data_IF_192829250647
#
_entry.id   IF_192829250647
#
_cell.length_a   1.000
_cell.length_b   1.000
_cell.length_c   1.000
_cell.angle_alpha   90.00
_cell.angle_beta   90.00
_cell.angle_gamma   90.00
#
_symmetry.space_group_name_H-M   'P 1'
#
loop_
_entity.id
_entity.type
_entity.pdbx_description
1 polymer ?
#
# COMPACT_ATOMS: atom_id res chain seq x y z
N UNK A 1 0.82 -26.79 21.17
CA UNK A 1 1.19 -27.93 20.71
C UNK A 1 3.41 -27.19 21.20
N UNK A 2 3.53 -28.24 22.42
CA UNK A 2 4.55 -27.89 23.37
C UNK A 2 5.97 -27.96 22.97
N UNK A 3 6.10 -27.12 21.67
CA UNK A 3 7.45 -26.86 21.02
C UNK A 3 8.61 -26.69 21.89
N UNK A 4 8.77 -25.34 23.00
CA UNK A 4 9.32 -25.55 23.79
C UNK A 4 9.85 -26.52 25.01
N UNK A 5 8.99 -27.27 25.03
CA UNK A 5 9.39 -28.00 26.17
C UNK A 5 9.82 -29.55 25.16
N UNK A 6 9.84 -29.70 23.87
CA UNK A 6 10.91 -30.46 23.38
C UNK A 6 12.35 -30.52 23.03
N UNK A 7 12.74 -29.12 22.65
CA UNK A 7 13.63 -28.51 22.42
C UNK A 7 14.77 -28.34 23.73
N UNK A 8 14.07 -27.68 24.86
CA UNK A 8 15.04 -27.84 25.94
C UNK A 8 14.85 -29.01 26.88
N UNK A 9 14.51 -30.77 26.38
CA UNK A 9 15.29 -31.49 26.47
C UNK A 9 15.50 -32.22 25.35
N UNK A 10 15.56 -32.16 24.09
CA UNK A 10 16.63 -32.42 23.28
C UNK A 10 18.56 -31.79 23.52
N UNK A 11 18.19 -30.71 24.03
CA UNK A 11 19.07 -29.82 24.59
C UNK A 11 20.11 -30.22 25.59
N UNK A 12 19.45 -30.56 26.53
CA UNK A 12 20.17 -31.23 27.65
C UNK A 12 20.38 -32.78 27.62
N UNK A 13 20.00 -33.35 26.66
CA UNK A 13 20.84 -34.60 26.01
C UNK A 13 22.09 -34.46 25.76
N UNK A 14 21.96 -33.18 24.66
CA UNK A 14 23.58 -32.98 23.65
C UNK A 14 24.85 -32.20 25.05
N UNK A 15 23.96 -31.38 25.42
CA UNK A 15 25.61 -30.97 26.83
C UNK A 15 24.68 -30.78 28.21
N UNK A 16 24.59 -31.95 29.04
CA UNK A 16 24.01 -31.93 30.60
C UNK A 16 24.46 -30.79 31.23
N UNK A 17 25.50 -30.49 30.93
CA UNK A 17 26.18 -29.52 32.08
C UNK A 17 26.11 -28.39 31.88
N UNK A 18 25.41 -28.00 30.91
CA UNK A 18 25.46 -26.95 30.11
C UNK A 18 24.41 -25.91 30.78
N UNK A 19 24.01 -24.99 31.28
CA UNK A 19 23.05 -24.15 31.87
C UNK A 19 22.71 -22.99 30.63
N UNK A 20 21.83 -23.67 29.64
CA UNK A 20 20.92 -23.18 28.60
C UNK A 20 19.94 -22.02 29.06
N UNK A 21 19.96 -20.36 28.48
CA UNK A 21 19.70 -19.63 28.94
C UNK A 21 17.83 -20.19 28.60
N UNK A 22 16.58 -19.61 29.19
CA UNK A 22 15.46 -19.59 28.96
C UNK A 22 15.06 -19.05 27.78
N UNK A 23 15.60 -17.68 27.89
CA UNK A 23 15.48 -16.72 26.92
C UNK A 23 16.17 -16.53 26.16
N UNK A 24 16.30 -16.38 24.73
CA UNK A 24 17.64 -15.99 23.92
C UNK A 24 17.99 -14.73 23.93
N UNK A 25 19.07 -14.37 24.24
CA UNK A 25 19.92 -13.09 24.62
C UNK A 25 19.65 -12.29 22.90
N UNK A 26 19.30 -12.51 21.79
CA UNK A 26 18.88 -11.86 20.37
C UNK A 26 17.70 -12.49 20.24
N UNK A 27 16.41 -11.19 20.36
CA UNK A 27 15.66 -11.44 19.44
C UNK A 27 15.29 -10.64 18.10
N UNK A 28 14.96 -11.31 17.05
CA UNK A 28 14.63 -10.89 15.73
C UNK A 28 13.42 -10.00 15.64
N UNK A 29 13.56 -9.05 14.46
CA UNK A 29 12.01 -8.31 14.68
C UNK A 29 10.98 -9.23 13.76
N UNK A 30 9.41 -8.36 13.98
CA UNK A 30 8.36 -8.97 13.71
C UNK A 30 8.47 -9.34 12.24
N UNK A 31 8.28 -10.33 11.70
CA UNK A 31 8.68 -10.61 10.25
C UNK A 31 10.16 -10.93 9.68
N UNK A 32 10.75 -11.46 10.43
CA UNK A 32 12.26 -10.92 10.22
C UNK A 32 12.48 -12.64 8.95
N UNK A 33 12.12 -13.41 9.79
CA UNK A 33 11.85 -14.36 8.49
C UNK A 33 11.10 -15.16 7.76
N UNK A 34 10.26 -14.29 7.58
CA UNK A 34 8.89 -14.06 6.55
C UNK A 34 10.00 -13.29 5.50
N UNK A 35 10.83 -12.28 5.45
CA UNK A 35 11.14 -11.62 4.76
C UNK A 35 12.60 -12.11 4.16
N UNK A 36 13.21 -12.98 5.33
CA UNK A 36 14.51 -13.32 4.90
C UNK A 36 14.78 -14.19 3.92
N UNK A 37 13.72 -14.71 3.22
CA UNK A 37 13.83 -15.63 1.54
C UNK A 37 14.36 -14.58 0.82
N UNK A 38 12.95 -13.51 0.80
CA UNK A 38 13.11 -12.29 -0.26
C UNK A 38 14.57 -11.27 -0.30
N UNK A 39 15.14 -11.84 0.70
CA UNK A 39 15.90 -10.69 1.21
C UNK A 39 17.51 -11.40 0.75
N UNK A 40 17.61 -12.68 0.41
CA UNK A 40 18.38 -13.64 0.03
C UNK A 40 18.56 -13.88 -0.90
N UNK A 41 17.14 -13.88 -1.68
CA UNK A 41 17.01 -14.06 -3.70
C UNK A 41 17.49 -12.83 -3.93
N UNK A 42 17.30 -11.55 -3.70
CA UNK A 42 17.58 -9.95 -4.09
C UNK A 42 19.27 -10.14 -3.85
N UNK A 43 19.30 -10.20 -2.65
CA UNK A 43 20.99 -10.34 -2.30
C UNK A 43 22.02 -11.24 -3.51
N UNK A 44 21.24 -12.58 -4.16
CA UNK A 44 21.92 -13.42 -4.80
C UNK A 44 21.63 -12.53 -6.51
N UNK A 45 20.85 -12.22 -6.58
CA UNK A 45 20.48 -11.42 -7.76
C UNK A 45 21.12 -10.32 -8.15
N UNK A 46 21.55 -9.15 -7.16
CA UNK A 46 22.59 -8.28 -6.74
C UNK A 46 24.12 -8.88 -7.05
N UNK A 47 24.55 -9.55 -5.97
CA UNK A 47 25.22 -10.96 -6.95
C UNK A 47 25.51 -11.59 -7.98
N UNK A 48 24.91 -10.77 -8.85
CA UNK A 48 25.11 -12.00 -10.31
C UNK A 48 26.42 -12.33 -10.65
N UNK A 49 26.72 -13.68 -10.79
CA UNK A 49 27.79 -14.07 -10.55
C UNK A 49 28.64 -14.21 -12.11
N UNK A 50 29.00 -12.83 -12.56
CA UNK A 50 29.89 -12.64 -13.90
C UNK A 50 31.16 -13.66 -12.70
N UNK A 51 31.38 -15.39 -12.81
CA UNK A 51 31.79 -16.26 -12.52
C UNK A 51 33.47 -15.99 -13.13
N UNK A 52 33.48 -14.94 -14.30
CA UNK A 52 34.30 -14.66 -15.06
C UNK A 52 35.02 -13.61 -14.46
N UNK A 53 35.54 -13.47 -13.33
CA UNK A 53 36.72 -12.59 -13.66
C UNK A 53 36.32 -10.83 -12.19
N UNK A 54 35.54 -11.06 -11.43
CA UNK A 54 35.23 -10.56 -10.39
C UNK A 54 36.56 -10.17 -8.92
N UNK A 55 37.42 -9.58 -9.30
CA UNK A 55 38.15 -8.85 -7.90
C UNK A 55 36.55 -8.44 -7.03
N UNK A 56 36.46 -10.17 -5.96
CA UNK A 56 35.76 -9.77 -4.70
C UNK A 56 36.40 -8.24 -3.77
N UNK A 57 35.84 -6.95 -3.55
CA UNK A 57 36.77 -6.17 -2.72
C UNK A 57 36.53 -6.73 -1.50
N UNK A 58 38.13 -7.15 -1.09
CA UNK A 58 38.77 -7.13 0.25
C UNK A 58 38.04 -8.37 1.58
N UNK A 59 37.72 -9.71 0.85
CA UNK A 59 37.03 -10.78 2.24
C UNK A 59 38.31 -10.35 2.99
N UNK A 60 38.29 -10.27 4.08
CA UNK A 60 39.50 -10.20 5.03
C UNK A 60 40.52 -11.61 4.64
N UNK A 61 39.83 -12.79 4.26
CA UNK A 61 40.31 -13.91 4.09
C UNK A 61 40.66 -14.41 2.71
N UNK A 62 41.72 -13.75 1.71
CA UNK A 62 41.44 -14.02 0.73
C UNK A 62 43.29 -14.95 0.08
N UNK A 63 43.26 -16.14 -0.47
CA UNK A 63 44.37 -16.40 -0.40
C UNK A 63 45.13 -15.81 -1.67
N UNK A 64 46.43 -15.61 -1.59
CA UNK A 64 46.87 -15.26 -2.52
C UNK A 64 46.93 -16.35 -4.08
N UNK A 65 47.43 -15.44 -4.90
CA UNK A 65 47.18 -15.74 -6.50
C UNK A 65 47.93 -16.61 -6.80
N UNK A 66 47.85 -18.56 -7.10
CA UNK A 66 48.51 -19.43 -7.20
C UNK A 66 48.48 -20.02 -5.79
N UNK A 67 47.50 -19.86 -5.05
CA UNK A 67 48.20 -20.79 -3.77
C UNK A 67 47.91 -21.90 -4.29
N UNK A 68 46.80 -22.12 -4.44
CA UNK A 68 46.15 -23.80 -4.70
C UNK A 68 46.92 -24.45 -6.11
N UNK A 69 47.76 -23.68 -6.82
CA UNK A 69 48.62 -24.50 -8.11
C UNK A 69 49.69 -24.75 -6.96
N UNK A 70 50.29 -24.10 -6.64
CA UNK A 70 51.79 -24.70 -5.63
C UNK A 70 51.47 -25.25 -4.63
N UNK A 71 50.82 -25.71 -4.03
CA UNK A 71 50.19 -26.59 -3.02
C UNK A 71 50.52 -27.67 -3.05
N UNK A 72 49.91 -28.64 -3.86
CA UNK A 72 50.79 -30.03 -4.28
C UNK A 72 52.11 -30.52 -3.79
N UNK A 73 52.86 -29.15 -4.90
CA UNK A 73 54.31 -29.35 -4.32
C UNK A 73 54.87 -28.71 -3.26
N UNK A 74 54.06 -28.04 -2.48
CA UNK A 74 54.50 -27.59 -1.14
C UNK A 74 53.90 -28.58 -0.13
N UNK A 75 52.85 -29.12 -0.36
CA UNK A 75 52.53 -30.35 1.03
C UNK A 75 53.88 -31.82 0.57
N UNK A 76 54.54 -31.57 -0.58
CA UNK A 76 54.74 -33.36 -1.25
C UNK A 76 56.42 -32.80 -0.92
N UNK A 77 56.69 -31.34 -0.80
CA UNK A 77 57.96 -31.05 -0.43
C UNK A 77 58.36 -31.22 1.08
N UNK A 78 57.30 -30.88 2.06
CA UNK A 78 56.95 -30.55 3.57
C UNK A 78 56.91 -32.15 3.89
N UNK A 79 56.43 -33.14 3.02
CA UNK A 79 56.54 -34.58 3.79
C UNK A 79 57.75 -35.22 3.08
N UNK A 80 58.62 -34.72 2.25
CA UNK A 80 60.00 -35.18 1.72
C UNK A 80 60.99 -34.49 3.20
N UNK A 81 60.97 -33.46 3.53
CA UNK A 81 61.19 -32.55 4.69
C UNK A 81 61.22 -33.15 6.04
N UNK A 82 60.06 -33.71 6.14
CA UNK A 82 59.57 -34.15 6.97
C UNK A 82 60.02 -35.87 7.49
N UNK A 83 60.76 -36.47 6.25
CA UNK A 83 61.23 -37.55 6.14
C UNK A 83 63.00 -37.33 6.82
N UNK A 84 63.59 -36.26 6.06
CA UNK A 84 64.58 -35.59 6.50
C UNK A 84 65.11 -35.39 7.64
N UNK A 85 64.04 -34.90 8.38
CA UNK A 85 63.94 -34.99 10.14
C UNK A 85 63.97 -36.06 10.65
N UNK A 86 64.73 -36.79 11.64
CA UNK A 86 64.72 -38.15 12.15
C UNK A 86 63.65 -37.81 12.85
N UNK A 87 62.42 -37.90 12.58
CA UNK A 87 60.79 -38.12 13.63
C UNK A 87 61.40 -39.11 14.74
N UNK A 88 61.77 -40.17 14.12
CA UNK A 88 62.44 -40.97 15.04
C UNK A 88 63.16 -40.85 16.16
N UNK A 89 64.09 -39.82 16.02
CA UNK A 89 64.86 -39.66 17.11
C UNK A 89 64.31 -38.31 18.12
N UNK A 90 64.01 -37.77 17.36
CA UNK A 90 62.40 -36.67 18.30
C UNK A 90 61.39 -38.06 18.96
N UNK A 91 60.97 -38.57 18.35
CA UNK A 91 59.98 -39.85 18.96
C UNK A 91 60.82 -40.77 20.35
N UNK A 92 62.19 -41.16 19.21
CA UNK A 92 62.52 -41.33 20.71
C UNK A 92 63.33 -41.06 21.79
N UNK A 93 63.11 -39.84 21.92
CA UNK A 93 63.66 -38.33 23.14
C UNK A 93 62.67 -38.79 23.74
N UNK A 94 61.53 -38.58 23.08
CA UNK A 94 59.82 -38.22 23.57
C UNK A 94 59.48 -39.41 24.68
N UNK A 95 59.43 -40.93 23.76
CA UNK A 95 58.92 -42.12 24.23
C UNK A 95 59.29 -43.47 23.13
N UNK A 96 60.49 -43.84 23.64
CA UNK A 96 61.55 -44.92 22.86
C UNK A 96 60.43 -46.36 22.83
N UNK A 97 59.43 -46.55 23.66
CA UNK A 97 58.33 -47.58 23.69
C UNK A 97 57.48 -47.10 22.26
N UNK A 98 57.05 -45.82 21.57
CA UNK A 98 56.45 -45.48 20.72
C UNK A 98 57.54 -45.68 19.49
N UNK A 99 58.18 -44.94 19.46
CA UNK A 99 59.33 -44.82 18.68
C UNK A 99 60.06 -46.82 18.04
N UNK A 100 59.61 -48.00 18.77
CA UNK A 100 59.76 -49.00 18.66
C UNK A 100 58.35 -49.82 17.99
N UNK A 101 57.17 -48.88 17.79
CA UNK A 101 56.33 -49.57 17.24
C UNK A 101 56.27 -49.48 15.57
N UNK A 102 55.85 -50.70 15.07
CA UNK A 102 55.61 -50.59 13.45
C UNK A 102 54.90 -50.03 12.77
N UNK A 103 55.25 -48.86 12.05
CA UNK A 103 54.10 -47.97 11.14
C UNK A 103 53.45 -48.49 10.41
N UNK A 104 52.66 -49.60 10.53
CA UNK A 104 51.47 -50.17 9.83
C UNK A 104 50.88 -49.42 9.50
N UNK A 105 50.20 -49.04 8.38
CA UNK A 105 49.21 -48.72 8.43
C UNK A 105 47.96 -50.12 8.09
N UNK A 106 46.66 -49.65 9.19
CA UNK A 106 46.41 -51.07 9.51
C UNK A 106 44.98 -51.11 7.85
N UNK A 107 44.59 -49.71 7.59
CA UNK A 107 43.59 -49.41 6.32
C UNK A 107 44.81 -49.19 4.76
N UNK A 108 44.03 -50.36 4.27
CA UNK A 108 44.46 -50.19 2.76
C UNK A 108 43.33 -50.47 1.76
N UNK A 109 43.59 -49.54 0.36
CA UNK A 109 41.89 -49.63 -0.32
C UNK A 109 42.40 -50.20 -0.91
N UNK A 110 41.08 -51.49 -1.68
CA UNK A 110 41.46 -52.00 -2.63
C UNK A 110 42.15 -51.31 -3.76
N UNK A 111 42.74 -52.38 -4.68
CA UNK A 111 42.38 -51.72 -6.37
C UNK A 111 41.87 -51.14 -6.88
N UNK A 112 41.99 -50.25 -7.63
CA UNK A 112 40.72 -49.59 -8.06
C UNK A 112 39.48 -48.08 -7.30
N UNK A 113 39.73 -48.84 -6.22
CA UNK A 113 38.47 -48.34 -5.51
C UNK A 113 38.66 -46.47 -6.08
N UNK A 114 39.45 -45.59 -6.08
CA UNK A 114 39.37 -44.34 -6.55
C UNK A 114 38.55 -44.21 -8.61
N UNK A 115 39.03 -45.75 -8.96
CA UNK A 115 38.38 -45.52 -10.54
C UNK A 115 36.98 -45.76 -10.70
N UNK A 116 36.26 -46.48 -9.55
CA UNK A 116 34.68 -46.56 -9.18
C UNK A 116 34.18 -45.22 -8.52
N UNK A 117 34.97 -44.19 -8.02
CA UNK A 117 34.23 -43.05 -7.79
C UNK A 117 33.97 -42.35 -9.15
N UNK A 118 33.26 -42.84 -10.05
CA UNK A 118 32.36 -42.34 -10.77
C UNK A 118 31.56 -40.74 -10.16
N UNK A 119 31.93 -39.42 -10.11
CA UNK A 119 31.95 -38.88 -10.45
C UNK A 119 30.27 -38.39 -11.38
N UNK A 120 28.98 -38.66 -10.73
CA UNK A 120 27.93 -38.66 -11.36
C UNK A 120 27.27 -36.93 -11.24
N UNK A 121 27.83 -36.51 -12.20
CA UNK A 121 27.09 -34.94 -12.35
C UNK A 121 25.80 -34.89 -11.76
N UNK A 122 25.09 -34.34 -11.28
CA UNK A 122 23.91 -34.38 -10.75
C UNK A 122 23.40 -34.62 -12.29
N UNK A 123 22.73 -35.53 -12.41
CA UNK A 123 21.98 -35.88 -13.38
C UNK A 123 20.91 -34.73 -14.18
N UNK A 124 21.83 -33.44 -15.33
CA UNK A 124 20.80 -32.84 -15.41
C UNK A 124 19.12 -33.17 -16.36
N UNK A 125 18.50 -33.51 -15.32
CA UNK A 125 17.54 -33.47 -15.04
C UNK A 125 17.01 -31.82 -15.57
N UNK A 126 17.18 -31.52 -16.93
CA UNK A 126 16.56 -30.43 -17.54
C UNK A 126 14.69 -30.82 -17.07
N UNK A 127 14.76 -29.71 -16.44
CA UNK A 127 12.86 -29.28 -16.28
C UNK A 127 12.44 -28.83 -17.58
N UNK A 128 11.70 -29.78 -18.18
CA UNK A 128 10.95 -29.25 -19.60
C UNK A 128 10.20 -28.29 -18.82
N UNK A 129 10.91 -27.36 -18.94
CA UNK A 129 10.00 -25.52 -18.17
C UNK A 129 9.01 -25.63 -19.22
N UNK A 130 7.26 -26.22 -18.82
CA UNK A 130 6.70 -25.77 -19.47
C UNK A 130 6.28 -24.51 -19.53
N UNK A 131 6.45 -23.99 -20.87
CA UNK A 131 6.43 -22.43 -21.50
C UNK A 131 4.78 -22.03 -21.02
N UNK A 132 4.88 -21.75 -20.08
CA UNK A 132 3.49 -20.69 -19.60
C UNK A 132 3.08 -19.87 -20.21
N UNK A 133 2.11 -19.65 -21.26
CA UNK A 133 1.75 -18.82 -22.06
C UNK A 133 0.93 -17.94 -21.41
N UNK A 134 1.81 -16.70 -21.24
CA UNK A 134 0.70 -15.97 -20.44
C UNK A 134 -0.28 -15.30 -21.20
N UNK A 135 -1.34 -15.18 -20.74
CA UNK A 135 -2.44 -14.25 -22.06
C UNK A 135 -2.36 -13.14 -21.30
N UNK A 136 -2.02 -12.04 -22.54
CA UNK A 136 -2.19 -10.59 -22.26
C UNK A 136 -3.13 -9.53 -22.05
N UNK A 137 -4.11 -10.44 -22.67
CA UNK A 137 -6.04 -9.96 -22.67
C UNK A 137 -6.32 -9.55 -21.18
N UNK A 138 -6.34 -10.68 -19.81
CA UNK A 138 -6.36 -10.29 -18.81
C UNK A 138 -5.88 -9.27 -18.04
N UNK A 139 -5.18 -8.68 -18.84
CA UNK A 139 -4.58 -7.01 -18.25
C UNK A 139 -5.30 -5.97 -18.91
N UNK A 140 -5.75 -6.23 -20.13
CA UNK A 140 -6.42 -5.55 -20.80
C UNK A 140 -7.92 -5.23 -20.67
N UNK A 141 -8.39 -6.23 -19.78
CA UNK A 141 -9.74 -6.85 -19.61
C UNK A 141 -10.15 -5.88 -17.85
N UNK A 142 -9.26 -5.69 -17.20
CA UNK A 142 -8.93 -4.86 -16.27
C UNK A 142 -8.82 -3.34 -15.88
N UNK A 143 -8.30 -2.82 -17.16
CA UNK A 143 -8.92 -1.69 -17.33
C UNK A 143 -9.84 -1.23 -18.15
N UNK A 144 -10.24 -2.17 -18.99
CA UNK A 144 -11.87 -1.74 -19.64
C UNK A 144 -12.76 -1.68 -18.89
N UNK A 145 -13.03 -2.62 -18.00
CA UNK A 145 -13.79 -2.69 -16.84
C UNK A 145 -13.59 -1.31 -16.14
N UNK A 146 -11.99 -0.57 -15.60
CA UNK A 146 -12.37 0.72 -14.81
C UNK A 146 -13.16 1.56 -15.66
N UNK A 147 -12.53 2.04 -16.81
CA UNK A 147 -12.85 2.87 -18.00
C UNK A 147 -14.40 2.81 -17.84
N UNK A 148 -15.18 1.87 -18.02
CA UNK A 148 -16.68 1.51 -18.32
C UNK A 148 -17.22 1.89 -16.82
N UNK A 149 -16.95 1.55 -15.79
CA UNK A 149 -17.01 2.21 -14.89
C UNK A 149 -17.24 3.54 -14.10
N UNK A 150 -15.80 3.96 -14.57
CA UNK A 150 -15.44 6.04 -14.89
C UNK A 150 -16.71 6.46 -15.48
N UNK A 151 -17.02 5.66 -16.58
CA UNK A 151 -18.12 5.95 -17.83
C UNK A 151 -19.30 6.29 -17.34
N UNK A 152 -19.78 5.26 -16.85
CA UNK A 152 -21.03 4.65 -16.04
C UNK A 152 -21.26 5.54 -15.22
N UNK A 153 -20.69 5.50 -14.09
CA UNK A 153 -20.74 6.72 -12.94
C UNK A 153 -20.36 8.38 -13.27
N UNK A 154 -19.55 8.64 -14.81
CA UNK A 154 -20.11 10.24 -14.89
C UNK A 154 -21.34 10.53 -15.36
N UNK A 155 -21.06 9.40 -16.38
CA UNK A 155 -23.24 9.58 -17.41
C UNK A 155 -23.64 9.81 -16.26
N UNK A 156 -24.11 8.59 -15.47
CA UNK A 156 -25.34 8.79 -14.43
C UNK A 156 -25.13 10.25 -13.46
N UNK A 157 -24.40 10.45 -13.11
CA UNK A 157 -24.21 11.84 -12.33
C UNK A 157 -24.14 13.18 -13.05
N UNK A 158 -24.21 12.93 -14.76
CA UNK A 158 -24.51 13.86 -15.34
C UNK A 158 -25.71 14.23 -15.83
N UNK A 159 -26.54 12.90 -15.62
CA UNK A 159 -27.86 12.63 -15.95
C UNK A 159 -28.89 13.18 -14.59
N UNK A 160 -28.51 13.27 -13.30
CA UNK A 160 -28.77 13.43 -12.30
C UNK A 160 -28.73 14.80 -12.19
N UNK A 161 -27.50 15.53 -12.32
CA UNK A 161 -27.65 16.87 -12.79
C UNK A 161 -28.25 17.82 -13.97
N UNK A 162 -28.55 16.79 -14.85
CA UNK A 162 -29.67 17.96 -15.66
C UNK A 162 -31.15 17.41 -15.56
N UNK A 163 -31.17 16.69 -14.74
CA UNK A 163 -32.31 16.24 -13.66
C UNK A 163 -32.70 17.59 -12.74
N UNK A 164 -33.24 18.88 -13.37
CA UNK A 164 -33.94 19.81 -12.69
C UNK A 164 -34.72 19.47 -11.77
N UNK A 165 -34.89 19.45 -10.79
CA UNK A 165 -35.77 19.43 -9.48
C UNK A 165 -36.82 20.83 -9.68
N UNK A 166 -38.04 20.00 -10.29
CA UNK A 166 -39.29 21.43 -10.66
C UNK A 166 -39.63 21.26 -8.86
N UNK A 167 -39.39 21.94 -8.25
CA UNK A 167 -39.80 21.90 -6.93
C UNK A 167 -40.82 22.77 -7.38
N UNK A 168 -42.16 22.41 -7.82
CA UNK A 168 -43.48 22.70 -7.77
C UNK A 168 -43.27 23.71 -6.59
N UNK A 169 -43.16 25.07 -6.16
CA UNK A 169 -43.86 26.04 -5.30
C UNK A 169 -44.95 25.86 -5.04
N UNK A 170 -46.17 26.03 -6.03
CA UNK A 170 -46.97 26.04 -6.34
C UNK A 170 -48.02 24.61 -5.69
N UNK A 171 -47.34 23.55 -5.50
CA UNK A 171 -47.94 22.29 -4.81
C UNK A 171 -47.53 22.45 -3.67
N UNK A 172 -46.56 22.78 -3.05
CA UNK A 172 -46.35 23.17 -1.64
C UNK A 172 -47.24 24.15 -0.81
N UNK A 173 -47.34 25.37 -1.83
CA UNK A 173 -48.12 26.51 -1.18
C UNK A 173 -49.96 26.11 -1.56
N UNK A 174 -49.91 24.72 -2.06
CA UNK A 174 -51.68 24.31 -1.94
C UNK A 174 -51.79 23.84 -0.86
N UNK A 175 -51.04 23.16 -0.14
CA UNK A 175 -50.94 22.32 1.17
C UNK A 175 -50.66 23.53 2.55
N UNK A 176 -50.18 24.95 2.80
CA UNK A 176 -50.70 25.85 3.72
C UNK A 176 -52.00 26.38 3.84
N UNK A 177 -52.11 26.26 5.57
CA UNK A 177 -53.46 26.00 5.89
C UNK A 177 -53.81 27.87 5.94
N UNK A 178 -54.47 28.74 6.20
CA UNK A 178 -54.82 29.83 6.25
C UNK A 178 -54.36 30.52 7.51
N UNK A 179 -54.37 29.97 8.74
CA UNK A 179 -53.58 30.03 9.62
C UNK A 179 -52.03 30.50 9.82
N UNK A 180 -51.73 29.65 9.81
CA UNK A 180 -50.70 29.78 9.24
C UNK A 180 -50.36 30.66 8.71
N UNK A 181 -50.87 31.08 7.47
CA UNK A 181 -50.24 32.27 6.43
C UNK A 181 -50.32 33.89 7.55
N UNK A 182 -51.39 33.86 8.30
CA UNK A 182 -51.57 34.72 9.09
C UNK A 182 -51.12 34.85 10.11
N UNK A 183 -50.85 34.16 10.86
CA UNK A 183 -49.71 33.62 12.01
C UNK A 183 -48.14 34.10 11.67
N UNK A 184 -47.77 33.86 10.34
CA UNK A 184 -46.44 34.21 9.72
C UNK A 184 -46.48 36.02 9.14
N UNK A 185 -47.77 36.38 8.60
CA UNK A 185 -48.30 37.56 8.25
C UNK A 185 -48.03 38.78 9.69
N UNK A 186 -48.29 38.48 10.75
CA UNK A 186 -48.60 38.78 11.85
C UNK A 186 -47.41 38.98 12.65
N UNK A 187 -46.39 38.09 12.42
CA UNK A 187 -45.27 38.21 13.19
C UNK A 187 -44.24 38.69 12.49
N UNK A 188 -44.16 38.48 11.22
CA UNK A 188 -43.18 38.97 10.23
C UNK A 188 -43.13 40.05 9.11
N UNK A 189 -44.41 41.12 9.54
CA UNK A 189 -44.73 42.25 8.99
C UNK A 189 -44.84 43.66 10.16
N UNK A 190 -43.90 44.20 9.83
CA UNK A 190 -44.19 45.65 10.73
C UNK A 190 -44.83 46.58 10.04
N UNK A 191 -45.31 47.88 11.04
CA UNK A 191 -46.14 48.78 10.16
C UNK A 191 -45.39 49.73 9.15
N UNK A 192 -44.04 49.68 9.47
CA UNK A 192 -43.41 49.89 8.28
C UNK A 192 -42.93 49.45 6.90
N UNK A 193 -43.22 47.75 7.41
CA UNK A 193 -43.06 46.52 6.01
C UNK A 193 -43.89 46.76 4.89
N UNK A 194 -45.50 47.25 5.77
CA UNK A 194 -46.96 47.31 4.39
C UNK A 194 -46.43 48.20 3.54
N UNK A 195 -45.08 49.50 3.55
CA UNK A 195 -45.30 50.45 2.88
C UNK A 195 -44.15 49.83 1.61
N UNK A 196 -43.01 49.33 2.13
CA UNK A 196 -42.37 49.00 1.25
C UNK A 196 -42.80 47.39 0.39
N UNK A 197 -43.81 46.62 0.55
CA UNK A 197 -44.27 45.82 0.02
C UNK A 197 -45.00 46.43 -1.02
N UNK A 198 -45.77 47.75 -0.77
CA UNK A 198 -46.64 48.36 -1.44
C UNK A 198 -46.09 48.74 -2.30
N UNK A 199 -45.00 49.41 -2.11
CA UNK A 199 -44.19 50.07 -3.42
C UNK A 199 -43.64 49.51 -4.34
N UNK A 200 -43.22 47.69 -3.92
CA UNK A 200 -42.42 46.58 -4.92
C UNK A 200 -43.68 46.55 -5.27
N UNK A 201 -44.71 46.23 -5.41
CA UNK A 201 -46.19 45.75 -6.15
C UNK A 201 -46.56 47.23 -7.21
N UNK A 202 -46.51 48.09 -6.77
CA UNK A 202 -46.89 49.67 -7.47
C UNK A 202 -45.90 49.26 -8.86
N UNK A 203 -45.29 49.01 -8.92
CA UNK A 203 -44.39 49.10 -10.23
C UNK A 203 -44.51 47.47 -11.24
N UNK A 204 -45.90 46.69 -10.43
CA UNK A 204 -46.24 45.87 -11.47
C UNK A 204 -47.55 46.18 -11.46
N UNK A 205 -47.88 46.30 -12.68
CA UNK A 205 -49.26 46.58 -13.12
C UNK A 205 -50.22 45.50 -12.41
N UNK A 206 -51.03 46.30 -12.01
CA UNK A 206 -52.26 45.26 -11.48
C UNK A 206 -53.23 45.11 -12.55
N UNK A 207 -53.24 43.47 -12.46
CA UNK A 207 -54.11 42.36 -13.56
C UNK A 207 -55.63 43.18 -13.75
N UNK A 208 -56.31 43.74 -15.12
CA UNK A 208 -56.96 44.64 -15.02
C UNK A 208 -58.31 44.17 -14.69
N UNK A 209 -58.54 42.79 -14.31
CA UNK A 209 -59.55 42.00 -13.63
C UNK A 209 -59.84 42.64 -12.28
N UNK A 210 -59.07 42.46 -11.29
CA UNK A 210 -58.50 43.56 -10.02
C UNK A 210 -58.57 45.16 -10.10
N UNK A 211 -58.74 45.68 -10.94
CA UNK A 211 -58.83 47.45 -11.40
C UNK A 211 -60.40 47.43 -11.63
N UNK A 212 -60.97 46.49 -12.46
CA UNK A 212 -62.39 45.95 -12.74
C UNK A 212 -63.30 46.15 -11.25
N UNK A 213 -62.70 45.16 -10.62
CA UNK A 213 -63.08 44.48 -9.12
C UNK A 213 -63.10 46.17 -8.40
N UNK A 214 -62.34 47.23 -8.92
CA UNK A 214 -61.99 48.27 -7.64
C UNK A 214 -62.90 49.30 -8.02
N UNK A 215 -62.96 49.41 -9.49
CA UNK A 215 -63.96 50.51 -9.91
C UNK A 215 -65.00 50.25 -10.23
N UNK A 216 -65.73 49.09 -9.46
CA UNK A 216 -66.89 48.76 -9.22
C UNK A 216 -67.48 48.81 -7.49
N UNK A 217 -66.59 48.81 -6.79
CA UNK A 217 -66.56 48.91 -5.47
C UNK A 217 -66.51 50.76 -4.99
N UNK A 218 -65.71 51.22 -5.67
CA UNK A 218 -65.41 52.38 -5.46
C UNK A 218 -65.27 53.40 -6.84
N UNK A 219 -66.78 53.49 -7.43
CA UNK A 219 -66.47 54.42 -8.93
C UNK A 219 -65.70 55.77 -8.73
N UNK A 220 -64.40 56.00 -9.81
CA UNK A 220 -64.57 57.10 -9.63
C UNK A 220 -64.24 58.59 -9.55
N UNK A 221 -65.95 58.12 -10.28
CA UNK A 221 -66.49 59.92 -9.65
C UNK A 221 -66.83 59.78 -8.24
N UNK A 222 -67.03 58.92 -7.38
CA UNK A 222 -67.05 59.45 -6.12
C UNK A 222 -65.58 59.86 -5.68
N UNK A 223 -64.56 59.47 -5.85
CA UNK A 223 -63.41 59.69 -5.23
C UNK A 223 -63.04 60.98 -5.70
N UNK A 224 -63.91 61.64 -7.13
CA UNK A 224 -63.77 62.99 -7.48
C UNK A 224 -64.83 64.21 -6.76
N UNK A 225 -65.86 63.46 -6.26
CA UNK A 225 -66.35 64.03 -5.15
C UNK A 225 -66.35 64.00 -3.88
N UNK A 226 -65.52 63.36 -3.15
CA UNK A 226 -64.75 63.35 -2.19
C UNK A 226 -63.60 64.36 -2.27
N UNK A 227 -62.93 64.50 -3.36
CA UNK A 227 -61.96 65.44 -3.73
C UNK A 227 -62.22 66.70 -3.68
N UNK A 228 -63.00 67.31 -4.44
CA UNK A 228 -64.29 68.14 -4.34
C UNK A 228 -64.69 68.70 -3.28
N UNK A 229 -65.02 67.47 -2.29
CA UNK A 229 -65.66 68.30 -0.61
C UNK A 229 -64.53 68.72 0.57
N UNK A 230 -63.44 67.86 -0.41
CA UNK A 230 -61.94 68.28 0.74
C UNK A 230 -61.47 69.38 -0.34
N UNK A 231 -61.50 70.76 0.49
CA UNK A 231 -61.22 72.16 -0.17
C UNK A 231 -59.39 71.61 -0.18
N UNK A 232 -58.74 71.00 -0.91
CA UNK A 232 -57.65 70.97 -0.88
C UNK A 232 -56.77 71.31 -2.15
N UNK A 233 -57.38 72.02 -3.21
CA UNK A 233 -56.76 72.40 -4.50
C UNK A 233 -56.09 73.76 -4.21
N UNK A 234 -55.15 73.76 -4.38
CA UNK A 234 -54.06 75.27 -4.83
C UNK A 234 -53.17 75.47 -3.53
N UNK A 235 -52.11 75.08 -3.82
CA UNK A 235 -51.04 76.49 -3.48
C UNK A 235 -49.64 75.11 -3.65
N UNK A 236 -49.70 75.68 -5.23
CA UNK A 236 -48.22 76.84 -5.11
C UNK A 236 -46.80 76.13 -5.26
N UNK A 237 -46.37 75.25 -6.02
CA UNK A 237 -44.94 75.58 -6.60
C UNK A 237 -44.11 76.43 -6.54
N UNK A 238 -43.23 76.79 -5.97
CA UNK A 238 -41.93 77.52 -6.76
C UNK A 238 -40.76 76.88 -6.54
N UNK A 239 -40.25 76.72 -7.43
CA UNK A 239 -38.39 76.32 -7.63
C UNK A 239 -37.31 76.88 -6.78
N UNK A 240 -36.53 76.37 -6.54
CA UNK A 240 -35.26 76.25 -6.87
C UNK A 240 -34.24 75.42 -6.40
#
# INVERSE_FOLDING_TARGET
MNKHENISNELKQLAPDANWPADAPFTVPAGYFDRFPETVLQQVHLLKPDFSGIVIPNHPYTTPAGYFDSLPQAIMQRIKSAEENPVEAELEALSPLIAAIPRQTPFTVPAGYFESLTVHPPAHVAPSLRIVHRNPVRKWIRYAVAACLITFTSTTALLFLQKESHLNVEKQLEGLDNQDIEFYLQNHTDVFDNDAIFASFADVTAPETLQQQLNEEIPPAAIEQYLQQSDLSKEVVPNH
#
